data_IF_808786755802
#
_entry.id   IF_808786755802
#
_cell.length_a   1.000
_cell.length_b   1.000
_cell.length_c   1.000
_cell.angle_alpha   90.00
_cell.angle_beta   90.00
_cell.angle_gamma   90.00
#
_symmetry.space_group_name_H-M   'P 1'
#
loop_
_entity.id
_entity.type
_entity.pdbx_description
1 polymer ?
#
# COMPACT_ATOMS: atom_id res chain seq x y z
N UNK A 1 -30.51 27.70 -4.70
CA UNK A 1 -29.62 26.74 -5.66
C UNK A 1 -28.25 27.48 -5.88
N UNK A 2 -28.35 28.79 -5.93
CA UNK A 2 -27.08 29.14 -6.33
C UNK A 2 -26.26 29.19 -5.11
N UNK A 3 -26.66 29.18 -3.80
CA UNK A 3 -25.62 29.27 -2.65
C UNK A 3 -24.87 27.90 -3.01
N UNK A 4 -25.68 27.05 -2.98
CA UNK A 4 -25.09 25.43 -3.02
C UNK A 4 -24.33 25.31 -4.15
N UNK A 5 -24.56 25.78 -5.38
CA UNK A 5 -23.13 25.24 -5.73
C UNK A 5 -22.16 26.49 -6.24
N UNK A 6 -22.33 27.27 -5.67
CA UNK A 6 -21.31 28.51 -5.17
C UNK A 6 -19.88 27.73 -3.74
N UNK A 7 -20.70 27.34 -3.08
CA UNK A 7 -20.37 26.06 -2.00
C UNK A 7 -19.77 24.69 -1.96
N UNK A 8 -20.15 23.98 -2.98
CA UNK A 8 -19.91 22.95 -3.53
C UNK A 8 -18.31 23.41 -4.75
N UNK A 9 -18.34 24.90 -5.48
CA UNK A 9 -17.14 25.37 -5.92
C UNK A 9 -15.79 25.47 -5.26
N UNK A 10 -16.14 26.17 -4.34
CA UNK A 10 -15.29 26.45 -3.19
C UNK A 10 -14.81 25.67 -2.19
N UNK A 11 -15.50 24.13 -2.09
CA UNK A 11 -14.99 23.46 -1.34
C UNK A 11 -14.29 22.23 -2.28
N UNK A 12 -14.29 22.12 -3.79
CA UNK A 12 -13.51 21.93 -4.69
C UNK A 12 -11.96 22.57 -5.00
N UNK A 13 -12.62 23.62 -5.09
CA UNK A 13 -11.42 24.59 -4.98
C UNK A 13 -10.17 24.32 -3.76
N UNK A 14 -10.75 24.04 -2.77
CA UNK A 14 -9.75 23.78 -1.25
C UNK A 14 -8.92 22.87 -1.06
N UNK A 15 -10.05 21.68 -2.17
CA UNK A 15 -9.55 20.14 -2.39
C UNK A 15 -8.38 20.37 -3.00
N UNK A 16 -8.62 20.87 -4.20
CA UNK A 16 -7.82 20.73 -5.34
C UNK A 16 -6.27 21.58 -4.83
N UNK A 17 -6.32 22.41 -4.13
CA UNK A 17 -5.27 23.50 -3.83
C UNK A 17 -4.67 22.55 -3.01
N UNK A 18 -4.99 21.98 -1.66
CA UNK A 18 -4.78 20.58 -0.69
C UNK A 18 -3.84 19.67 -2.14
N UNK A 19 -4.76 18.94 -3.18
CA UNK A 19 -3.72 17.89 -3.39
C UNK A 19 -2.40 18.31 -4.56
N UNK A 20 -2.53 19.61 -4.97
CA UNK A 20 -1.83 20.22 -5.66
C UNK A 20 -0.25 20.01 -4.65
N UNK A 21 -0.64 20.91 -3.75
CA UNK A 21 0.54 21.07 -2.41
C UNK A 21 0.74 19.57 -1.89
N UNK A 22 0.26 18.70 -1.90
CA UNK A 22 0.74 17.28 -1.58
C UNK A 22 1.67 16.76 -2.84
N UNK A 23 0.92 16.87 -3.93
CA UNK A 23 1.75 16.21 -5.20
C UNK A 23 3.17 17.17 -5.85
N UNK A 24 3.15 18.62 -5.20
CA UNK A 24 4.01 19.08 -5.25
C UNK A 24 5.46 18.62 -4.31
N UNK A 25 5.36 18.53 -3.26
CA UNK A 25 5.99 18.21 -2.11
C UNK A 25 6.43 16.62 -1.51
N UNK A 26 5.23 15.77 -2.37
CA UNK A 26 5.44 14.27 -2.12
C UNK A 26 4.57 13.44 -3.31
N UNK A 27 5.42 13.69 -4.62
CA UNK A 27 4.90 13.18 -5.41
C UNK A 27 5.21 11.00 -5.81
N UNK A 28 5.36 11.41 -4.83
CA UNK A 28 5.09 9.49 -4.54
C UNK A 28 4.21 9.23 -3.70
N UNK A 29 3.14 9.83 -3.72
CA UNK A 29 1.76 9.36 -2.80
C UNK A 29 1.02 8.81 -4.01
N UNK A 30 0.96 9.56 -5.01
CA UNK A 30 -0.23 9.34 -6.34
C UNK A 30 0.57 7.65 -6.52
N UNK A 31 2.03 7.81 -6.72
CA UNK A 31 2.36 6.02 -6.84
C UNK A 31 2.09 5.10 -6.16
N UNK A 32 2.04 5.49 -5.02
CA UNK A 32 1.61 4.14 -3.73
C UNK A 32 0.67 3.78 -3.52
N UNK A 33 -0.68 5.08 -4.45
CA UNK A 33 -1.82 4.22 -3.84
C UNK A 33 -2.50 2.93 -4.66
N UNK A 34 -1.62 1.88 -5.76
CA UNK A 34 -1.93 1.03 -6.47
C UNK A 34 -1.83 -0.05 -5.17
N UNK A 35 0.02 0.17 -4.51
CA UNK A 35 0.24 -0.44 -3.47
C UNK A 35 -0.32 -0.62 -2.02
N UNK A 36 -0.97 0.62 -1.74
CA UNK A 36 -1.71 0.81 -0.72
C UNK A 36 -3.45 -0.35 -1.06
N UNK A 37 -3.54 0.03 -2.40
CA UNK A 37 -5.07 -0.59 -2.36
C UNK A 37 -4.74 -2.34 -2.46
N UNK A 38 -3.72 -2.86 -2.85
CA UNK A 38 -3.41 -4.01 -2.58
C UNK A 38 -3.32 -4.75 -1.28
N UNK A 39 -2.26 -3.67 -0.55
CA UNK A 39 -2.05 -4.27 1.00
C UNK A 39 -3.44 -4.25 1.49
N UNK A 40 -4.55 -3.40 1.47
CA UNK A 40 -5.91 -3.00 2.29
C UNK A 40 -6.73 -4.32 1.91
N UNK A 41 -6.95 -4.44 0.31
CA UNK A 41 -7.90 -4.82 -0.54
C UNK A 41 -7.45 -6.69 -0.39
N UNK A 42 -6.46 -6.95 -0.80
CA UNK A 42 -5.63 -8.33 -0.96
C UNK A 42 -5.26 -8.77 -0.07
N UNK A 43 -4.32 -7.97 0.80
CA UNK A 43 -3.65 -8.79 1.93
C UNK A 43 -4.10 -8.70 3.72
N UNK A 44 -5.23 -7.86 3.24
CA UNK A 44 -6.29 -7.15 4.52
C UNK A 44 -5.63 -6.82 5.80
N UNK A 45 -4.40 -5.74 5.47
CA UNK A 45 -3.84 -5.28 6.43
C UNK A 45 -4.62 -3.87 6.94
N UNK A 46 -4.36 -3.99 8.16
CA UNK A 46 -4.82 -2.91 8.85
C UNK A 46 -4.57 -1.66 8.16
N UNK A 47 -4.65 -0.25 8.29
CA UNK A 47 -4.33 1.21 8.50
C UNK A 47 -3.09 1.52 9.08
N UNK A 48 -2.65 0.73 10.76
CA UNK A 48 -1.51 0.71 10.82
C UNK A 48 -0.24 0.44 10.99
N UNK A 49 -0.20 -0.98 10.14
CA UNK A 49 0.05 -1.79 9.34
C UNK A 49 0.76 -0.76 7.94
N UNK A 50 -0.27 -0.31 7.50
CA UNK A 50 -0.49 0.37 5.77
C UNK A 50 0.34 1.56 5.98
N UNK A 51 0.39 2.57 7.32
CA UNK A 51 0.98 3.96 7.35
C UNK A 51 2.04 3.50 7.39
N UNK A 52 2.71 2.52 8.34
CA UNK A 52 4.00 2.60 8.58
C UNK A 52 5.30 2.16 7.26
N UNK A 53 4.12 0.95 7.12
CA UNK A 53 4.81 0.51 5.47
C UNK A 53 4.87 1.90 4.55
N UNK A 54 3.81 2.93 4.12
CA UNK A 54 4.27 4.25 3.93
C UNK A 54 4.98 4.96 4.28
N UNK A 55 5.75 4.91 5.27
CA UNK A 55 6.97 5.37 5.87
C UNK A 55 8.27 4.77 5.44
N UNK A 56 8.12 3.90 4.69
CA UNK A 56 9.28 3.30 4.29
C UNK A 56 9.89 2.26 5.15
N UNK A 57 9.10 1.76 6.12
CA UNK A 57 9.86 1.70 7.62
C UNK A 57 9.34 0.01 7.57
N UNK A 58 10.68 -0.53 7.83
CA UNK A 58 10.16 -2.02 7.79
C UNK A 58 9.67 -2.58 8.89
N UNK A 59 8.28 -3.07 8.71
CA UNK A 59 7.39 -3.79 9.72
C UNK A 59 7.32 -5.62 9.73
N UNK A 60 7.76 -5.35 10.80
CA UNK A 60 7.73 -7.09 11.65
C UNK A 60 5.98 -7.30 11.72
N UNK A 61 5.65 -8.48 10.72
CA UNK A 61 4.17 -9.30 10.92
C UNK A 61 4.44 -10.73 11.68
N UNK A 62 2.94 -11.39 11.84
CA UNK A 62 2.72 -12.57 12.54
C UNK A 62 1.87 -12.59 12.20
N UNK A 63 1.39 -13.91 11.44
CA UNK A 63 -0.03 -14.63 11.65
C UNK A 63 -0.35 -15.11 10.17
N UNK A 64 -1.45 -14.94 9.85
CA UNK A 64 -1.65 -15.64 8.18
C UNK A 64 -1.59 -14.84 7.35
N UNK A 65 -1.26 -14.67 6.13
CA UNK A 65 -1.29 -13.97 4.85
C UNK A 65 -2.44 -14.77 3.61
N UNK A 66 -3.15 -14.05 3.28
CA UNK A 66 -3.75 -14.88 2.29
C UNK A 66 -3.33 -14.32 0.85
N UNK A 67 -2.89 -15.32 -0.35
CA UNK A 67 -2.19 -15.27 -1.61
C UNK A 67 -3.49 -15.55 -2.57
N UNK A 68 -3.79 -14.38 -3.17
CA UNK A 68 -4.32 -14.65 -4.19
C UNK A 68 -4.29 -15.81 -5.36
N UNK A 69 -3.47 -15.79 -5.52
CA UNK A 69 -2.15 -16.39 -6.32
C UNK A 69 -2.57 -17.75 -6.47
N UNK A 70 -2.76 -18.20 -5.17
CA UNK A 70 -2.45 -19.67 -4.51
C UNK A 70 -3.66 -19.72 -4.41
N UNK A 71 -4.97 -19.22 -3.73
CA UNK A 71 -5.96 -18.81 -3.05
C UNK A 71 -5.92 -20.06 -1.69
N UNK A 72 -5.24 -18.98 -0.54
CA UNK A 72 -4.71 -19.79 0.65
C UNK A 72 -4.09 -19.05 1.17
N UNK A 73 -4.27 -19.40 2.48
CA UNK A 73 -3.50 -18.29 3.73
C UNK A 73 -2.28 -19.23 3.99
N UNK A 74 -0.79 -18.77 4.03
CA UNK A 74 0.72 -18.77 4.35
C UNK A 74 0.69 -18.29 5.86
N UNK A 75 1.37 -19.33 6.93
CA UNK A 75 2.13 -18.90 7.85
C UNK A 75 2.71 -17.83 7.51
N UNK A 76 3.06 -16.78 8.84
CA UNK A 76 4.48 -16.55 9.12
C UNK A 76 4.66 -16.39 11.02
N UNK A 77 5.77 -16.41 11.19
CA UNK A 77 6.22 -16.65 12.55
C UNK A 77 6.61 -15.16 13.44
N UNK A 78 7.43 -14.47 12.02
CA UNK A 78 8.26 -13.24 11.58
C UNK A 78 8.22 -12.72 10.79
N UNK A 79 7.78 -12.16 9.33
CA UNK A 79 8.41 -11.87 8.48
C UNK A 79 8.51 -10.15 8.19
N UNK A 80 9.40 -10.04 7.86
CA UNK A 80 9.86 -8.44 7.38
C UNK A 80 9.02 -7.80 6.24
N UNK A 81 7.94 -7.19 6.27
CA UNK A 81 7.57 -6.22 5.31
C UNK A 81 8.10 -4.91 5.23
N UNK A 82 8.18 -4.83 3.66
CA UNK A 82 8.83 -3.67 3.26
C UNK A 82 8.15 -2.62 1.81
N UNK A 83 7.76 -1.78 2.20
CA UNK A 83 7.66 -1.16 0.24
C UNK A 83 8.96 -0.57 -0.31
N UNK A 84 9.18 -0.75 -1.48
CA UNK A 84 10.25 -0.19 -2.09
C UNK A 84 10.51 -0.38 -3.20
N UNK A 85 11.01 1.03 -3.75
CA UNK A 85 10.50 1.49 -4.70
C UNK A 85 11.50 0.94 -5.95
N UNK A 86 10.84 0.51 -7.21
CA UNK A 86 11.73 0.03 -8.11
C UNK A 86 12.49 0.69 -9.28
N UNK A 87 13.18 -0.06 -9.86
CA UNK A 87 13.58 0.85 -11.63
C UNK A 87 12.94 1.27 -12.06
N UNK A 88 11.68 1.25 -12.29
CA UNK A 88 10.46 2.13 -12.98
C UNK A 88 9.47 3.01 -12.28
N UNK A 89 10.57 3.10 -10.55
CA UNK A 89 10.14 3.84 -10.13
C UNK A 89 8.45 3.95 -9.29
N UNK A 90 7.87 2.50 -9.27
CA UNK A 90 6.81 1.86 -9.12
C UNK A 90 7.03 1.16 -7.56
N UNK A 91 6.36 0.92 -6.53
CA UNK A 91 6.50 0.63 -5.32
C UNK A 91 6.01 -0.85 -4.91
N UNK A 92 7.18 -1.48 -4.92
CA UNK A 92 6.96 -2.93 -4.90
C UNK A 92 6.58 -3.57 -3.52
N UNK A 93 5.71 -4.46 -2.95
CA UNK A 93 6.04 -4.92 -2.14
C UNK A 93 6.51 -6.35 -1.04
N UNK A 94 7.31 -5.79 -0.49
CA UNK A 94 8.28 -7.11 -0.50
C UNK A 94 8.21 -8.09 1.17
N UNK A 95 8.75 -8.89 1.38
CA UNK A 95 8.15 -9.82 2.75
C UNK A 95 9.65 -10.74 2.67
N UNK A 96 9.99 -10.61 3.63
CA UNK A 96 11.52 -11.23 3.90
C UNK A 96 12.97 -10.89 3.04
N UNK A 97 12.76 -9.42 2.11
CA UNK A 97 13.71 -8.98 1.43
C UNK A 97 13.71 -9.16 -0.42
N UNK A 98 12.48 -9.99 0.12
CA UNK A 98 11.87 -10.57 -1.90
C UNK A 98 10.13 -9.96 -1.93
N UNK A 99 10.26 -10.24 -3.56
CA UNK A 99 9.23 -9.43 -3.63
C UNK A 99 7.57 -10.51 -3.36
N UNK A 100 7.03 -10.23 -2.84
CA UNK A 100 5.72 -11.11 -2.13
C UNK A 100 5.06 -12.29 -2.85
N UNK A 101 4.90 -12.17 -4.31
CA UNK A 101 4.55 -13.12 -5.16
C UNK A 101 6.19 -14.28 -5.04
N UNK A 102 7.73 -13.72 -4.82
CA UNK A 102 8.34 -14.83 -4.91
C UNK A 102 8.38 -15.54 -3.09
N UNK A 103 8.17 -14.62 -2.76
CA UNK A 103 7.50 -15.43 -0.81
C UNK A 103 6.63 -16.28 -1.08
N UNK A 104 5.52 -16.10 -1.66
CA UNK A 104 4.08 -17.25 -1.56
C UNK A 104 4.94 -18.08 -2.47
N UNK A 105 5.58 -18.24 -2.97
CA UNK A 105 5.82 -19.25 -4.31
C UNK A 105 6.77 -20.07 -3.18
N UNK A 106 8.12 -19.87 -2.79
CA UNK A 106 8.96 -20.07 -2.02
C UNK A 106 8.04 -20.89 -0.59
N UNK A 107 6.87 -20.41 -0.13
CA UNK A 107 6.01 -20.73 1.08
C UNK A 107 5.48 -21.78 0.31
N UNK A 108 4.59 -22.02 -1.00
CA UNK A 108 4.46 -23.02 -1.53
C UNK A 108 5.11 -24.09 -1.95
N UNK A 109 6.39 -23.83 -2.19
CA UNK A 109 7.73 -24.94 -2.19
C UNK A 109 7.50 -25.67 -0.50
N UNK A 110 7.27 -25.15 0.03
CA UNK A 110 7.81 -25.68 1.49
C UNK A 110 6.70 -26.73 2.19
N UNK A 111 5.68 -26.82 1.38
CA UNK A 111 4.22 -27.76 1.39
C UNK A 111 4.98 -28.89 0.35
#
# INVERSE_FOLDING_TARGET
>A
MQEMKSTYEQQNGKLSEFVNFVKCYFPYVEKLIPTINFLRDRLGFDDGIIRRLCTFKDVAIKGKLYSSEFNQSFETKRSICAIKENENGKFDFNIDGVPHVSWFRKKMSEF
#
